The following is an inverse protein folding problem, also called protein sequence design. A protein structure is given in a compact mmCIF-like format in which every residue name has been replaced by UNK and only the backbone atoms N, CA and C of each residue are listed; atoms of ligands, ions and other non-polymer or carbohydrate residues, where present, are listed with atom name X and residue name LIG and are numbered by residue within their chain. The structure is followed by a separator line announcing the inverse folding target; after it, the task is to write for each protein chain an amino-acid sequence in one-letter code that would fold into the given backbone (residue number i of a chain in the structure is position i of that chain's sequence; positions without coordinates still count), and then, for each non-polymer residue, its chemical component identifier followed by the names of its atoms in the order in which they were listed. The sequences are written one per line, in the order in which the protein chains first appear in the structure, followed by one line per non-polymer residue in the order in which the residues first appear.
data_IF_911060501260
#
_entry.id   IF_911060501260
#
_cell.length_a   1.000
_cell.length_b   1.000
_cell.length_c   1.000
_cell.angle_alpha   90.00
_cell.angle_beta   90.00
_cell.angle_gamma   90.00
#
_symmetry.space_group_name_H-M   'P 1'
#
loop_
_entity.id
_entity.type
_entity.pdbx_description
1 polymer ?
#
# COMPACT_ATOMS: atom_id res chain seq x y z
N UNK A 1 9.84 16.98 1.49
CA UNK A 1 9.72 15.38 1.55
C UNK A 1 8.26 15.14 2.30
N UNK A 2 7.87 14.40 1.52
CA UNK A 2 6.47 13.95 2.79
C UNK A 2 6.78 12.01 2.30
N UNK A 3 6.99 11.78 1.47
CA UNK A 3 6.59 9.89 1.93
C UNK A 3 8.35 9.29 1.50
N UNK A 4 8.44 8.44 2.34
CA UNK A 4 9.69 7.32 2.45
C UNK A 4 9.36 5.75 2.25
N UNK A 5 9.87 5.57 1.07
CA UNK A 5 9.29 3.70 1.00
C UNK A 5 10.49 3.03 0.46
N UNK A 6 10.74 2.22 1.23
CA UNK A 6 11.48 0.73 1.67
C UNK A 6 10.65 0.37 1.17
N UNK A 7 11.59 -0.93 0.28
CA UNK A 7 10.92 -2.29 0.42
C UNK A 7 12.05 -3.76 0.63
N UNK A 8 11.94 -4.72 0.80
CA UNK A 8 12.79 -5.80 1.38
C UNK A 8 11.85 -6.71 0.65
N UNK A 9 12.70 -8.36 0.79
CA UNK A 9 11.86 -9.12 0.54
C UNK A 9 11.90 -10.07 1.55
N UNK A 10 10.66 -11.07 1.79
CA UNK A 10 10.41 -12.10 2.50
C UNK A 10 9.31 -13.74 1.85
N UNK A 11 10.56 -14.12 1.26
CA UNK A 11 10.19 -15.09 0.52
C UNK A 11 9.96 -14.80 -1.13
N UNK A 12 9.01 -15.02 -1.55
CA UNK A 12 8.38 -14.14 -2.69
C UNK A 12 7.45 -13.31 -2.46
N UNK A 13 7.31 -12.35 -1.35
CA UNK A 13 6.91 -11.01 -1.30
C UNK A 13 7.41 -10.50 -1.05
N UNK A 14 7.09 -9.17 -1.44
CA UNK A 14 7.76 -7.48 -1.36
C UNK A 14 7.04 -7.16 -0.55
N UNK A 15 7.73 -6.87 0.27
CA UNK A 15 7.05 -5.76 1.36
C UNK A 15 7.37 -4.06 1.61
N UNK A 16 6.34 -3.31 1.34
CA UNK A 16 6.60 -1.80 0.59
C UNK A 16 6.43 -1.00 1.74
N UNK A 17 7.45 -0.70 3.08
CA UNK A 17 7.52 0.09 3.66
C UNK A 17 7.24 1.70 3.24
N UNK A 18 6.10 2.60 4.23
CA UNK A 18 5.67 3.91 3.63
C UNK A 18 5.32 4.70 4.84
N UNK A 19 6.46 5.56 4.23
CA UNK A 19 6.22 6.15 5.94
C UNK A 19 6.39 7.91 5.53
N UNK A 20 5.08 8.54 6.39
CA UNK A 20 5.15 10.03 6.60
C UNK A 20 4.07 9.88 5.59
N UNK A 21 3.51 11.07 4.66
CA UNK A 21 2.47 11.45 4.23
C UNK A 21 2.00 11.29 3.04
N UNK A 22 0.94 11.02 2.33
CA UNK A 22 0.28 10.39 1.08
C UNK A 22 -0.94 11.42 0.70
N UNK A 23 -0.36 12.70 0.07
CA UNK A 23 -0.99 13.88 -0.14
C UNK A 23 -0.89 14.24 -1.48
N UNK A 24 -1.81 15.23 -2.17
CA UNK A 24 -1.69 15.49 -3.73
C UNK A 24 -0.20 16.16 -3.76
N UNK A 25 0.10 15.74 -4.86
CA UNK A 25 1.28 16.29 -5.48
C UNK A 25 2.90 15.78 -4.42
N UNK A 26 2.42 15.35 -2.84
CA UNK A 26 3.23 15.02 -2.04
C UNK A 26 3.10 13.29 -1.64
N UNK A 27 4.51 12.73 -2.57
CA UNK A 27 3.82 11.45 -2.13
C UNK A 27 3.12 10.21 -3.26
N UNK A 28 1.94 11.05 -3.60
CA UNK A 28 1.01 9.96 -4.23
C UNK A 28 1.62 9.70 -5.66
N UNK A 29 2.45 10.08 -6.45
CA UNK A 29 3.13 9.90 -7.57
C UNK A 29 4.59 9.62 -7.38
N UNK A 30 4.80 9.25 -6.33
CA UNK A 30 6.14 8.89 -5.98
C UNK A 30 5.21 7.33 -5.06
N UNK A 31 4.40 6.92 -4.96
CA UNK A 31 4.08 5.93 -4.44
C UNK A 31 3.74 4.58 -5.60
N UNK A 32 2.70 5.84 -6.38
CA UNK A 32 2.27 5.35 -8.16
C UNK A 32 4.03 4.65 -8.63
N UNK A 33 4.54 5.65 -9.11
CA UNK A 33 6.26 5.00 -9.55
C UNK A 33 6.27 3.94 -9.01
N UNK A 34 6.34 3.84 -7.53
CA UNK A 34 7.23 2.97 -7.13
C UNK A 34 6.65 1.51 -7.30
N UNK A 35 5.69 1.28 -6.93
CA UNK A 35 4.36 0.31 -7.07
C UNK A 35 4.99 -0.38 -8.57
N UNK A 36 4.71 0.50 -9.58
CA UNK A 36 4.16 -0.05 -11.16
C UNK A 36 5.67 -0.27 -11.19
N UNK A 37 7.02 -0.19 -11.06
CA UNK A 37 8.76 0.11 -11.01
C UNK A 37 8.73 -1.79 -10.34
N UNK A 38 7.81 -1.93 -9.28
CA UNK A 38 8.17 -3.13 -8.53
C UNK A 38 7.36 -4.54 -9.15
N UNK A 39 6.01 -4.11 -10.47
CA UNK A 39 5.77 -4.70 -10.94
C UNK A 39 6.32 -5.09 -12.63
N UNK A 40 6.94 -3.76 -12.85
CA UNK A 40 7.98 -3.85 -14.14
C UNK A 40 9.03 -5.15 -13.93
N UNK A 41 9.39 -5.25 -12.78
CA UNK A 41 10.22 -6.08 -12.54
C UNK A 41 9.65 -7.61 -11.60
N UNK A 42 8.68 -7.61 -11.98
CA UNK A 42 8.00 -9.06 -12.10
C UNK A 42 7.70 -9.51 -10.47
N UNK A 43 7.86 -8.43 -10.03
CA UNK A 43 7.15 -8.41 -8.37
C UNK A 43 5.70 -8.21 -7.96
N UNK A 44 5.02 -9.42 -8.07
CA UNK A 44 4.10 -9.51 -8.10
C UNK A 44 3.11 -9.54 -6.90
N UNK A 45 3.42 -10.02 -5.59
CA UNK A 45 3.21 -10.65 -4.43
C UNK A 45 3.79 -8.89 -3.58
N UNK A 46 2.82 -8.15 -3.54
CA UNK A 46 2.97 -6.98 -2.57
C UNK A 46 2.32 -6.85 -1.32
N UNK A 47 2.80 -6.63 -0.07
CA UNK A 47 2.43 -5.88 1.33
C UNK A 47 2.84 -4.82 0.99
N UNK A 48 1.63 -3.82 1.69
CA UNK A 48 2.12 -1.96 1.98
C UNK A 48 1.82 -2.26 3.60
N UNK A 49 3.11 -2.50 4.08
CA UNK A 49 3.50 -2.01 5.01
C UNK A 49 3.00 -0.55 5.47
N UNK A 50 1.57 -0.34 6.38
CA UNK A 50 1.33 1.21 6.62
C UNK A 50 1.37 1.75 8.27
N UNK A 51 2.74 0.83 8.90
CA UNK A 51 2.77 1.80 9.95
C UNK A 51 3.16 2.94 10.12
N UNK A 52 4.26 3.60 9.10
CA UNK A 52 4.96 4.63 9.13
C UNK A 52 3.81 5.74 8.60
N UNK A 53 3.10 5.33 8.00
CA UNK A 53 2.32 6.45 7.41
C UNK A 53 1.05 7.08 8.42
N UNK A 54 1.45 8.21 8.42
CA UNK A 54 1.05 9.13 9.34
C UNK A 54 -0.16 10.00 8.42
N UNK A 55 -0.48 10.05 7.95
CA UNK A 55 -1.57 10.93 7.42
C UNK A 55 -2.11 10.81 5.60
N UNK A 56 -3.28 10.87 5.14
CA UNK A 56 -3.51 10.45 3.84
C UNK A 56 -4.74 11.32 3.62
N UNK A 57 -4.89 11.64 2.52
CA UNK A 57 -5.82 13.39 1.77
C UNK A 57 -6.68 11.63 1.16
N UNK A 58 -7.32 12.73 0.27
CA UNK A 58 -8.61 11.72 -0.66
C UNK A 58 -8.01 11.84 -1.51
N UNK A 59 -7.07 12.49 -1.80
CA UNK A 59 -5.84 11.86 -3.43
C UNK A 59 -5.44 10.71 -3.39
N UNK A 60 -4.72 10.88 -1.72
CA UNK A 60 -4.08 9.66 -1.35
C UNK A 60 -4.59 7.83 -1.15
N UNK A 61 -6.17 8.42 -0.65
CA UNK A 61 -7.46 7.28 -0.77
C UNK A 61 -7.02 6.90 -2.05
N UNK A 62 -7.52 7.72 -3.37
CA UNK A 62 -7.74 7.65 -4.49
C UNK A 62 -6.42 6.99 -5.07
N UNK A 63 -5.27 7.37 -4.99
CA UNK A 63 -3.96 6.84 -5.52
C UNK A 63 -3.87 4.99 -5.10
N UNK A 64 -4.11 5.21 -3.79
CA UNK A 64 -3.98 3.28 -3.25
C UNK A 64 -5.80 2.74 -3.72
N UNK A 65 -6.66 3.23 -4.34
CA UNK A 65 -7.44 2.34 -4.95
C UNK A 65 -7.31 2.09 -6.16
N UNK A 66 -6.50 3.36 -7.23
CA UNK A 66 -5.63 3.44 -8.26
C UNK A 66 -4.90 1.81 -8.32
N UNK A 67 -3.75 2.20 -7.16
CA UNK A 67 -2.51 0.57 -7.44
C UNK A 67 -3.36 -0.68 -7.61
N UNK A 68 -4.26 -0.55 -6.57
CA UNK A 68 -4.88 -1.64 -6.06
C UNK A 68 -5.51 -1.97 -7.25
N UNK A 69 -6.04 -1.85 -8.14
CA UNK A 69 -6.58 -1.64 -9.56
C UNK A 69 -5.63 -2.35 -10.43
N UNK A 70 -4.53 -1.21 -10.08
CA UNK A 70 -3.24 -1.79 -11.42
C UNK A 70 -2.83 -2.87 -11.17
N UNK A 71 -2.33 -3.69 -9.56
CA UNK A 71 -1.91 -4.81 -9.64
C UNK A 71 -2.50 -5.79 -9.92
N UNK A 72 -4.09 -6.00 -9.66
CA UNK A 72 -4.87 -6.79 -9.60
C UNK A 72 -5.09 -6.78 -11.08
N UNK A 73 -5.53 -5.92 -12.09
CA UNK A 73 -5.54 -6.30 -13.64
C UNK A 73 -4.20 -6.53 -14.41
N UNK A 74 -2.57 -6.45 -13.49
CA UNK A 74 -1.54 -7.06 -13.90
C UNK A 74 -1.16 -8.36 -12.93
N UNK A 75 -2.15 -8.94 -12.62
CA UNK A 75 -2.56 -10.77 -12.24
C UNK A 75 -1.88 -10.25 -10.98
N UNK A 76 -1.34 -9.43 -10.42
CA UNK A 76 -0.87 -9.57 -9.04
C UNK A 76 -1.33 -9.46 -7.79
N UNK A 77 -1.04 -8.93 -6.43
CA UNK A 77 -1.70 -9.53 -5.69
C UNK A 77 -1.34 -8.39 -4.24
N UNK A 78 -2.08 -7.42 -4.02
CA UNK A 78 -1.79 -6.64 -2.98
C UNK A 78 -2.35 -6.85 -1.61
N UNK A 79 -1.93 -6.44 -0.53
CA UNK A 79 -2.36 -7.11 0.90
C UNK A 79 -1.40 -5.54 1.72
N UNK A 80 -2.46 -5.50 2.85
CA UNK A 80 -2.12 -3.91 3.40
C UNK A 80 -1.79 -4.40 4.82
N UNK A 81 -1.19 -3.59 5.81
CA UNK A 81 -0.98 -4.25 7.23
C UNK A 81 -0.81 -2.84 8.06
N UNK A 82 -0.72 -3.03 9.42
CA UNK A 82 -0.62 -2.27 9.96
C UNK A 82 -1.13 -0.99 10.07
N UNK A 83 -2.36 -0.72 9.40
CA UNK A 83 -3.31 0.33 9.63
C UNK A 83 -3.32 1.27 10.70
N UNK A 84 -2.77 2.87 10.79
CA UNK A 84 -3.30 3.25 12.10
C UNK A 84 -4.41 3.76 12.11
N UNK A 85 -5.31 3.98 13.47
CA UNK A 85 -6.44 4.13 13.78
C UNK A 85 -7.09 5.55 12.32
N UNK A 86 -6.38 6.42 12.16
CA UNK A 86 -6.45 7.45 11.55
C UNK A 86 -6.71 6.69 9.90
N UNK A 87 -5.72 5.76 9.61
CA UNK A 87 -5.91 5.75 8.14
C UNK A 87 -7.20 4.69 8.14
N UNK A 88 -7.24 3.45 8.60
CA UNK A 88 -8.45 2.21 9.20
C UNK A 88 -9.74 3.91 8.82
N UNK A 89 -10.25 4.26 9.72
CA UNK A 89 -11.49 5.23 9.78
C UNK A 89 -11.38 5.66 8.57
N UNK A 90 -10.48 6.23 7.97
CA UNK A 90 -10.26 7.23 6.71
C UNK A 90 -11.04 6.16 5.88
N UNK A 91 -10.69 4.86 5.49
CA UNK A 91 -11.35 3.91 4.64
C UNK A 91 -12.93 3.36 4.96
N UNK A 92 -12.59 3.21 6.28
CA UNK A 92 -14.02 2.84 6.72
C UNK A 92 -15.29 3.76 6.12
N UNK A 93 -14.96 5.11 6.56
CA UNK A 93 -16.06 6.33 6.39
C UNK A 93 -15.97 6.14 4.47
N UNK A 94 -14.88 6.09 3.87
CA UNK A 94 -14.94 6.27 2.65
C UNK A 94 -15.49 4.69 1.63
N UNK A 95 -15.69 3.34 2.86
CA UNK A 95 -16.34 2.39 2.58
C UNK A 95 -15.51 1.92 1.33
N UNK A 96 -14.18 1.65 1.49
CA UNK A 96 -13.19 1.13 0.48
C UNK A 96 -12.51 0.57 1.35
N UNK A 97 -12.50 0.17 3.01
CA UNK A 97 -11.84 -0.84 3.93
C UNK A 97 -12.04 -2.50 3.05
N UNK A 98 -13.48 -2.43 2.63
CA UNK A 98 -13.70 -4.14 1.88
C UNK A 98 -12.87 -4.25 0.79
N UNK A 99 -12.31 -3.10 -0.14
CA UNK A 99 -11.67 -3.30 -0.94
C UNK A 99 -10.77 -4.31 -0.87
N UNK A 100 -9.99 -3.61 0.43
CA UNK A 100 -7.91 -4.16 0.76
C UNK A 100 -8.28 -5.74 1.25
N UNK A 101 -7.41 -6.27 1.57
CA UNK A 101 -7.69 -7.53 2.02
C UNK A 101 -6.42 -6.82 3.03
N UNK A 102 -6.82 -6.67 4.36
CA UNK A 102 -6.05 -6.17 5.68
C UNK A 102 -5.34 -7.48 6.45
N UNK A 103 -4.56 -6.61 7.43
CA UNK A 103 -3.76 -7.61 8.70
C UNK A 103 -3.33 -7.07 9.57
N UNK A 104 -3.19 -7.36 10.49
CA UNK A 104 -2.38 -6.53 11.60
C UNK A 104 -0.83 -6.29 11.78
N UNK A 105 -0.05 -7.63 10.76
CA UNK A 105 1.07 -7.40 10.98
C UNK A 105 1.65 -7.76 9.75
N UNK A 106 2.79 -7.15 9.50
CA UNK A 106 3.47 -8.15 8.34
C UNK A 106 3.57 -9.48 8.04
N UNK A 107 3.81 -10.35 9.75
CA UNK A 107 3.97 -11.71 9.60
C UNK A 107 2.54 -11.81 8.91
N UNK A 108 1.41 -11.91 9.60
CA UNK A 108 0.45 -12.12 9.05
C UNK A 108 0.23 -12.14 7.55
N UNK A 109 0.33 -11.04 7.32
CA UNK A 109 0.36 -10.41 5.49
C UNK A 109 0.89 -11.01 4.67
N UNK A 110 1.99 -11.59 5.21
CA UNK A 110 2.84 -12.30 3.88
C UNK A 110 2.44 -13.92 3.87
N UNK A 111 2.10 -14.12 5.21
CA UNK A 111 1.45 -15.71 5.39
C UNK A 111 0.32 -16.02 4.17
N UNK A 112 0.54 -17.97 3.74
CA UNK A 112 -0.45 -18.07 2.42
C UNK A 112 -0.81 -17.13 1.60
N UNK A 113 0.55 -16.41 1.07
CA UNK A 113 0.65 -15.29 -0.36
C UNK A 113 1.06 -16.11 -1.42
#
# INVERSE_FOLDING_TARGET
MSLKIETRQVNDVTVVEIKGKMTIGAGDVQFREEVKSLLDQGQMKLVLDLQGLKYMDSSGVGELVSTYTTVTNREGQLRLCNLSGKILDLLQITQLLQVFDTYSTVDEAVQDY
#
